data_IF_603229751639
#
_entry.id   IF_603229751639
#
_cell.length_a   1.000
_cell.length_b   1.000
_cell.length_c   1.000
_cell.angle_alpha   90.00
_cell.angle_beta   90.00
_cell.angle_gamma   90.00
#
_symmetry.space_group_name_H-M   'P 1'
#
loop_
_entity.id
_entity.type
_entity.pdbx_description
1 polymer ?
#
# COMPACT_ATOMS: atom_id res chain seq x y z
N UNK A 1 -18.05 11.22 20.64
CA UNK A 1 -16.74 11.71 20.53
C UNK A 1 -16.19 10.24 21.04
N UNK A 2 -16.83 9.67 22.44
CA UNK A 2 -15.96 9.05 23.64
C UNK A 2 -16.22 7.00 22.28
N UNK A 3 -17.45 6.45 22.11
CA UNK A 3 -17.53 5.62 21.70
C UNK A 3 -16.93 5.77 20.62
N UNK A 4 -16.32 6.63 19.38
CA UNK A 4 -15.46 6.41 18.96
C UNK A 4 -14.28 6.25 19.18
N UNK A 5 -13.73 7.06 20.10
CA UNK A 5 -12.21 6.13 20.16
C UNK A 5 -12.10 5.34 21.08
N UNK A 6 -13.24 4.97 21.30
CA UNK A 6 -13.42 3.59 21.84
C UNK A 6 -12.66 2.72 21.16
N UNK A 7 -13.51 2.58 19.80
CA UNK A 7 -13.95 1.78 18.85
C UNK A 7 -12.49 2.10 18.20
N UNK A 8 -12.14 3.02 17.90
CA UNK A 8 -10.67 3.52 16.98
C UNK A 8 -9.23 2.87 18.46
N UNK A 9 -9.13 2.91 19.50
CA UNK A 9 -8.73 2.58 20.51
C UNK A 9 -8.54 0.39 20.49
N UNK A 10 -9.73 0.12 20.08
CA UNK A 10 -9.76 -1.22 19.67
C UNK A 10 -9.13 -1.75 18.69
N UNK A 11 -9.82 -0.84 17.65
CA UNK A 11 -9.29 -1.00 16.25
C UNK A 11 -7.12 -1.17 15.80
N UNK A 12 -6.92 -0.15 17.11
CA UNK A 12 -5.81 -0.05 16.83
C UNK A 12 -4.79 -0.86 17.76
N UNK A 13 -5.51 -1.89 18.60
CA UNK A 13 -4.91 -2.51 19.41
C UNK A 13 -5.11 -4.15 18.40
N UNK A 14 -6.33 -4.18 18.02
CA UNK A 14 -6.23 -5.55 17.28
C UNK A 14 -5.39 -5.41 16.08
N UNK A 15 -4.86 -4.07 15.31
CA UNK A 15 -3.70 -4.12 14.26
C UNK A 15 -2.52 -4.33 14.89
N UNK A 16 -2.13 -3.60 15.90
CA UNK A 16 -1.10 -3.46 16.45
C UNK A 16 -0.43 -4.62 17.28
N UNK A 17 -1.15 -5.41 18.12
CA UNK A 17 -0.85 -6.87 18.54
C UNK A 17 -1.46 -8.21 18.21
N UNK A 18 -2.57 -7.86 17.59
CA UNK A 18 -3.29 -9.62 17.11
C UNK A 18 -2.66 -9.52 15.60
N UNK A 19 -2.82 -8.70 14.90
CA UNK A 19 -2.86 -9.35 13.21
C UNK A 19 -1.04 -9.31 12.79
N UNK A 20 -0.84 -10.42 12.50
CA UNK A 20 0.35 -10.73 12.06
C UNK A 20 0.93 -9.70 10.70
N UNK A 21 2.32 -9.47 10.37
CA UNK A 21 2.22 -9.70 9.00
C UNK A 21 1.64 -10.20 7.69
N UNK A 22 1.20 -9.19 6.70
CA UNK A 22 0.87 -10.13 5.63
C UNK A 22 1.39 -10.85 5.41
N UNK A 23 2.50 -11.23 4.58
CA UNK A 23 2.82 -12.45 4.98
C UNK A 23 2.78 -14.04 4.97
N UNK A 24 2.88 -13.82 7.00
CA UNK A 24 2.75 -14.19 7.54
C UNK A 24 1.08 -14.61 7.69
N UNK A 25 0.19 -13.55 7.66
CA UNK A 25 -1.38 -13.89 7.27
C UNK A 25 -1.61 -14.57 6.28
N UNK A 26 -1.29 -14.56 5.21
CA UNK A 26 -1.38 -15.34 3.72
C UNK A 26 -0.65 -16.50 4.33
N UNK A 27 0.44 -16.92 4.66
CA UNK A 27 0.95 -18.46 4.81
C UNK A 27 0.13 -19.29 5.95
N UNK A 28 -0.54 -18.00 6.72
CA UNK A 28 -1.34 -18.92 7.98
C UNK A 28 -3.20 -19.67 6.87
N UNK A 29 -3.41 -18.49 6.50
CA UNK A 29 -4.58 -18.60 5.86
C UNK A 29 -4.34 -20.02 4.43
N UNK A 30 -3.24 -20.13 3.84
CA UNK A 30 -2.69 -21.43 2.79
C UNK A 30 -2.66 -22.27 3.60
N UNK A 31 -2.62 -22.77 4.86
CA UNK A 31 -2.46 -23.79 5.65
C UNK A 31 -3.59 -23.99 6.43
N UNK A 32 -4.61 -23.14 6.32
CA UNK A 32 -5.87 -23.25 7.02
C UNK A 32 -6.94 -23.92 5.76
N UNK A 33 -7.08 -23.48 4.57
CA UNK A 33 -7.37 -23.71 2.89
C UNK A 33 -6.79 -25.69 2.98
N UNK A 34 -5.31 -25.13 2.96
CA UNK A 34 -4.78 -26.36 2.38
C UNK A 34 -5.73 -27.87 3.76
N UNK A 35 -5.38 -27.53 5.31
CA UNK A 35 -6.01 -28.35 5.78
C UNK A 35 -7.76 -28.68 5.88
N UNK A 36 -8.17 -28.20 5.38
CA UNK A 36 -9.94 -27.92 4.75
C UNK A 36 -10.50 -28.62 3.64
N UNK A 37 -9.24 -28.46 2.86
CA UNK A 37 -9.57 -28.93 1.31
C UNK A 37 -9.49 -30.40 1.10
N UNK A 38 -8.67 -30.89 2.53
CA UNK A 38 -7.80 -32.19 2.66
C UNK A 38 -8.48 -32.95 3.76
N UNK A 39 -9.39 -32.15 4.44
CA UNK A 39 -10.24 -33.15 5.38
C UNK A 39 -11.67 -32.52 4.64
N UNK A 40 -11.86 -31.77 4.02
CA UNK A 40 -13.68 -31.46 3.52
C UNK A 40 -13.87 -32.52 2.11
N UNK A 41 -12.30 -32.33 1.23
CA UNK A 41 -13.03 -33.14 -0.51
C UNK A 41 -12.98 -34.24 -0.26
N UNK A 42 -12.50 -34.85 0.02
CA UNK A 42 -11.56 -36.77 0.13
C UNK A 42 -10.39 -36.76 -0.93
N UNK A 43 -9.70 -35.62 -1.24
CA UNK A 43 -8.92 -35.32 -1.70
C UNK A 43 -7.12 -35.93 -0.68
N UNK A 44 -6.58 -36.35 -1.50
CA UNK A 44 -5.12 -37.15 -1.27
C UNK A 44 -4.29 -35.85 -0.92
N UNK A 45 -3.21 -35.87 -0.04
CA UNK A 45 -2.37 -34.87 0.44
C UNK A 45 -1.48 -34.48 -1.19
N UNK A 46 -1.22 -35.29 -1.98
CA UNK A 46 -0.44 -34.60 -3.16
C UNK A 46 -1.63 -33.97 -4.28
N UNK A 47 -2.22 -34.44 -4.12
CA UNK A 47 -3.17 -33.33 -4.94
C UNK A 47 -3.64 -32.20 -4.29
N UNK A 48 -3.82 -32.10 -2.99
CA UNK A 48 -4.02 -30.64 -2.25
C UNK A 48 -2.54 -29.74 -2.51
N UNK A 49 -1.54 -30.62 -2.55
CA UNK A 49 -0.10 -29.80 -3.17
C UNK A 49 0.47 -29.55 -4.10
N UNK A 50 -0.55 -30.38 -4.65
CA UNK A 50 -0.29 -30.01 -6.60
C UNK A 50 -0.76 -28.61 -6.60
N UNK A 51 -2.38 -28.97 -6.54
CA UNK A 51 -3.16 -27.15 -6.52
C UNK A 51 -2.91 -26.17 -5.96
N UNK A 52 -2.03 -25.99 -4.98
CA UNK A 52 -1.44 -25.57 -3.86
C UNK A 52 -0.07 -24.53 -4.90
N UNK A 53 0.76 -25.52 -5.34
CA UNK A 53 2.00 -24.98 -6.40
C UNK A 53 1.55 -24.27 -7.00
N UNK A 54 0.50 -25.21 -7.93
CA UNK A 54 0.19 -24.84 -9.51
C UNK A 54 -0.69 -23.22 -9.13
N UNK A 55 -1.48 -23.01 -8.24
CA UNK A 55 -2.12 -21.40 -8.12
C UNK A 55 -1.41 -20.62 -7.83
N UNK A 56 0.07 -21.23 -6.55
CA UNK A 56 1.17 -19.85 -6.58
C UNK A 56 1.64 -19.56 -7.88
N UNK A 57 2.29 -20.20 -8.60
CA UNK A 57 2.88 -19.95 -10.35
C UNK A 57 1.81 -19.41 -11.06
N UNK A 58 0.48 -19.21 -11.27
CA UNK A 58 -0.35 -17.87 -11.32
C UNK A 58 -0.21 -16.51 -11.23
N UNK A 59 0.58 -16.71 -10.34
CA UNK A 59 0.45 -15.37 -9.47
C UNK A 59 2.05 -14.26 -10.18
N UNK A 60 3.19 -15.58 -10.46
CA UNK A 60 3.84 -14.65 -11.01
C UNK A 60 4.31 -13.58 -11.83
N UNK A 61 3.29 -13.55 -12.67
CA UNK A 61 2.59 -12.27 -13.54
C UNK A 61 2.38 -11.35 -12.59
N UNK A 62 1.47 -11.33 -12.02
CA UNK A 62 1.58 -10.86 -10.92
C UNK A 62 2.28 -9.97 -9.96
N UNK A 63 2.85 -10.73 -9.32
CA UNK A 63 4.04 -10.40 -8.67
C UNK A 63 4.74 -9.43 -9.03
N UNK A 64 5.34 -9.92 -10.24
CA UNK A 64 6.49 -9.37 -11.72
C UNK A 64 5.87 -7.93 -11.78
N UNK A 65 4.74 -7.36 -12.20
CA UNK A 65 3.64 -6.44 -12.59
C UNK A 65 3.84 -5.51 -11.02
N UNK A 66 3.93 -6.18 -9.95
CA UNK A 66 3.53 -5.32 -8.45
C UNK A 66 5.28 -4.98 -8.10
N UNK A 67 5.93 -5.98 -8.34
CA UNK A 67 7.30 -5.56 -8.25
C UNK A 67 7.49 -4.55 -9.35
N UNK A 68 7.73 -4.15 -10.56
CA UNK A 68 8.44 -3.41 -11.29
C UNK A 68 7.46 -1.85 -10.70
N UNK A 69 6.11 -1.86 -10.91
CA UNK A 69 5.43 -0.86 -10.44
C UNK A 69 6.10 0.21 -9.41
N UNK A 70 6.36 -1.02 -8.19
CA UNK A 70 7.36 -0.12 -7.47
C UNK A 70 8.70 0.20 -7.51
N UNK A 71 9.64 -0.44 -8.24
CA UNK A 71 10.83 -0.40 -8.62
C UNK A 71 11.19 0.85 -9.64
N UNK A 72 10.06 0.66 -10.70
CA UNK A 72 10.26 1.65 -11.75
C UNK A 72 9.83 3.04 -10.75
N UNK A 73 8.38 2.71 -10.31
CA UNK A 73 7.94 3.84 -9.28
C UNK A 73 9.42 4.92 -8.33
N UNK A 74 9.76 3.78 -7.97
CA UNK A 74 10.97 4.53 -7.09
C UNK A 74 11.91 4.71 -7.68
N UNK A 75 12.17 4.17 -8.81
CA UNK A 75 13.50 4.59 -9.89
C UNK A 75 13.57 6.12 -10.58
N UNK A 76 12.17 6.14 -10.84
CA UNK A 76 11.50 7.37 -10.98
C UNK A 76 11.51 8.92 -10.54
N UNK A 77 11.34 8.49 -8.71
CA UNK A 77 11.05 9.24 -8.03
C UNK A 77 12.09 9.54 -7.29
N UNK A 78 13.27 8.94 -7.95
CA UNK A 78 15.23 8.96 -7.48
C UNK A 78 15.69 9.97 -8.45
N UNK A 79 14.91 10.33 -9.40
CA UNK A 79 15.57 10.52 -10.98
C UNK A 79 15.97 12.44 -10.43
N UNK A 80 17.01 12.82 -10.74
CA UNK A 80 17.59 13.98 -10.34
C UNK A 80 16.83 15.05 -10.68
N UNK A 81 16.11 15.15 -11.90
CA UNK A 81 15.48 15.88 -12.40
C UNK A 81 14.04 16.25 -11.76
N UNK A 82 13.54 14.81 -10.81
CA UNK A 82 12.34 14.65 -9.96
C UNK A 82 13.04 15.30 -9.01
N UNK A 83 14.08 14.98 -8.23
CA UNK A 83 14.63 15.30 -6.93
C UNK A 83 14.82 16.79 -6.69
N UNK A 84 14.98 17.18 -8.02
CA UNK A 84 15.11 19.04 -8.03
C UNK A 84 14.05 19.85 -8.24
N UNK A 85 12.85 19.08 -9.06
CA UNK A 85 11.42 19.60 -8.72
C UNK A 85 11.02 19.69 -7.11
N UNK A 86 11.01 18.52 -6.37
CA UNK A 86 10.59 18.03 -4.94
C UNK A 86 11.28 19.64 -4.12
N UNK A 87 12.21 19.55 -4.88
CA UNK A 87 13.33 20.26 -3.37
C UNK A 87 12.94 22.18 -3.77
N UNK A 88 12.63 22.13 -5.38
CA UNK A 88 11.46 23.64 -5.53
C UNK A 88 10.57 23.82 -4.91
N UNK A 89 9.45 23.24 -5.15
CA UNK A 89 8.62 22.50 -4.74
C UNK A 89 8.41 23.07 -3.11
N UNK A 90 9.26 22.30 -2.66
CA UNK A 90 9.37 22.37 -0.85
C UNK A 90 9.76 24.08 -0.89
N UNK A 91 10.67 24.82 -1.21
CA UNK A 91 10.68 25.94 -0.58
C UNK A 91 9.62 26.61 -0.74
N UNK A 92 8.03 26.73 -1.83
CA UNK A 92 7.89 27.45 -1.59
C UNK A 92 6.23 27.71 -0.66
N UNK A 93 6.31 27.36 0.15
CA UNK A 93 5.06 26.76 0.98
C UNK A 93 5.84 27.81 2.20
N UNK A 94 4.76 29.02 2.66
CA UNK A 94 5.31 29.97 3.52
C UNK A 94 5.05 29.66 5.53
N UNK A 95 4.08 28.29 5.50
CA UNK A 95 3.90 27.86 6.81
C UNK A 95 2.35 26.89 6.86
N UNK A 96 2.41 25.74 7.27
CA UNK A 96 1.77 24.55 7.67
C UNK A 96 0.55 24.75 6.88
N UNK A 97 -0.37 25.49 6.71
CA UNK A 97 -1.08 25.03 5.61
C UNK A 97 -1.44 25.18 4.14
N UNK A 98 -0.21 26.29 3.69
CA UNK A 98 0.26 25.82 2.67
C UNK A 98 1.27 24.41 2.37
N UNK A 99 1.84 24.42 3.57
CA UNK A 99 2.38 22.81 3.04
C UNK A 99 1.81 21.75 2.67
N UNK A 100 0.64 21.88 3.89
CA UNK A 100 0.12 20.35 4.37
C UNK A 100 -1.00 20.45 2.60
N UNK A 101 -1.36 21.73 2.28
CA UNK A 101 -2.31 21.84 1.07
C UNK A 101 -0.81 20.74 -0.10
N UNK A 102 -0.42 21.41 -0.40
CA UNK A 102 0.51 20.80 -1.23
C UNK A 102 1.16 19.66 -1.27
N UNK A 103 1.52 18.83 -0.19
CA UNK A 103 1.94 17.60 0.04
C UNK A 103 0.29 16.83 -0.71
N UNK A 104 -0.46 17.39 -0.03
CA UNK A 104 -1.65 16.60 -0.46
C UNK A 104 -1.96 16.41 -1.76
N UNK A 105 -1.99 17.43 -2.24
CA UNK A 105 -2.22 17.54 -3.89
C UNK A 105 -1.54 17.39 -4.65
N UNK A 106 0.04 17.38 -4.50
CA UNK A 106 0.75 16.89 -5.29
C UNK A 106 0.66 14.95 -5.03
N UNK A 107 0.73 14.53 -3.68
CA UNK A 107 0.22 12.98 -3.40
C UNK A 107 -0.55 12.74 -4.50
N UNK A 108 -2.26 13.46 -4.12
CA UNK A 108 -3.23 13.08 -5.65
C UNK A 108 -2.80 12.97 -6.66
N UNK A 109 -2.23 14.40 -7.57
CA UNK A 109 -1.83 14.08 -8.38
C UNK A 109 -1.49 12.71 -8.96
N UNK A 110 0.04 12.56 -8.28
CA UNK A 110 1.25 11.65 -8.42
C UNK A 110 0.43 10.08 -8.04
N UNK A 111 -0.79 9.77 -7.11
CA UNK A 111 -1.73 8.66 -7.70
C UNK A 111 -2.30 8.38 -8.57
N UNK A 112 -2.83 9.58 -8.92
CA UNK A 112 -3.60 9.64 -9.69
C UNK A 112 -2.88 9.11 -11.20
N UNK A 113 -1.72 9.70 -11.65
CA UNK A 113 -1.10 9.04 -12.51
C UNK A 113 -1.01 7.60 -12.27
N UNK A 114 0.00 7.21 -10.87
CA UNK A 114 0.72 6.05 -11.02
C UNK A 114 1.21 5.97 -9.52
N UNK A 115 0.42 5.04 -8.95
CA UNK A 115 0.06 4.69 -7.24
C UNK A 115 1.81 4.13 -6.75
N UNK A 116 2.23 3.46 -7.26
CA UNK A 116 3.66 3.19 -6.69
C UNK A 116 4.51 3.85 -6.94
N UNK A 117 4.17 4.85 -7.99
CA UNK A 117 5.21 6.52 -7.75
C UNK A 117 4.69 7.11 -7.03
N UNK A 118 3.60 7.69 -6.87
CA UNK A 118 2.58 8.50 -5.83
C UNK A 118 2.67 8.32 -4.44
N UNK A 119 2.72 6.89 -4.29
CA UNK A 119 3.25 6.52 -2.83
C UNK A 119 4.89 6.95 -2.08
N UNK A 120 5.38 6.27 -2.86
CA UNK A 120 7.29 6.72 -2.93
C UNK A 120 7.45 8.50 -2.90
N UNK A 121 6.94 9.25 -3.94
CA UNK A 121 7.33 10.64 -4.40
C UNK A 121 6.77 11.62 -3.15
N UNK A 122 4.96 11.01 -2.90
CA UNK A 122 4.65 11.62 -1.84
C UNK A 122 5.46 11.59 -0.13
N UNK A 123 5.94 10.78 -0.44
CA UNK A 123 7.01 10.57 1.35
C UNK A 123 7.91 11.25 0.84
N UNK A 124 8.82 11.36 -0.06
CA UNK A 124 9.88 11.89 -0.25
C UNK A 124 9.51 13.53 0.04
N UNK A 125 8.88 13.85 -0.48
CA UNK A 125 8.27 15.22 -0.77
C UNK A 125 7.50 15.63 0.85
N UNK A 126 7.24 14.67 1.66
CA UNK A 126 6.97 15.43 2.79
C UNK A 126 7.94 15.43 3.90
N UNK A 127 8.96 14.46 3.78
CA UNK A 127 9.99 14.82 4.47
C UNK A 127 11.00 16.61 3.59
N UNK A 128 11.15 16.40 2.50
CA UNK A 128 11.24 17.59 2.04
C UNK A 128 10.69 18.86 2.47
N UNK A 129 9.73 19.03 2.71
CA UNK A 129 8.81 20.00 3.17
C UNK A 129 8.72 20.10 4.95
N UNK A 130 9.35 18.74 5.65
CA UNK A 130 9.63 19.13 6.98
C UNK A 130 11.07 19.13 7.49
N UNK A 131 12.02 19.50 6.30
CA UNK A 131 13.04 20.13 6.91
C UNK A 131 13.55 21.67 6.25
N UNK A 132 12.19 21.94 5.58
CA UNK A 132 12.22 23.79 4.65
C UNK A 132 10.74 24.36 5.84
N UNK A 133 9.90 23.79 6.06
CA UNK A 133 8.56 24.41 6.60
C UNK A 133 8.73 24.16 8.41
N UNK A 134 8.54 25.12 9.10
CA UNK A 134 8.78 25.14 10.77
C UNK A 134 7.26 24.98 10.78
N UNK A 135 6.49 24.70 12.00
CA UNK A 135 5.61 24.79 12.87
C UNK A 135 4.53 23.91 11.64
N UNK A 136 5.20 22.66 11.39
CA UNK A 136 4.19 21.80 10.74
C UNK A 136 3.96 20.78 11.88
N UNK A 137 3.21 20.13 11.58
CA UNK A 137 2.97 18.84 12.92
C UNK A 137 3.49 17.42 11.62
N UNK A 138 4.72 16.73 11.88
CA UNK A 138 4.72 15.91 11.48
C UNK A 138 4.25 14.24 11.08
N UNK A 139 2.97 14.21 11.56
CA UNK A 139 2.75 12.85 11.64
C UNK A 139 1.47 13.61 10.96
N UNK A 140 0.46 14.59 10.91
CA UNK A 140 -0.16 14.88 10.03
C UNK A 140 0.60 15.33 8.54
N UNK A 141 1.66 15.35 8.27
CA UNK A 141 2.14 15.71 7.29
C UNK A 141 2.52 14.14 6.41
N UNK A 142 3.10 13.48 6.86
CA UNK A 142 3.10 11.67 6.20
C UNK A 142 1.48 11.52 6.37
N UNK A 143 0.33 12.01 7.46
CA UNK A 143 -0.64 11.34 6.75
C UNK A 143 -1.14 12.00 5.51
N UNK A 144 -1.03 13.06 5.60
CA UNK A 144 -1.37 13.83 3.74
C UNK A 144 -0.66 13.43 2.34
N UNK A 145 0.66 13.28 2.91
CA UNK A 145 1.43 12.30 1.66
C UNK A 145 0.80 10.93 1.79
N UNK A 146 0.57 10.36 2.19
CA UNK A 146 -0.10 9.12 2.04
C UNK A 146 -1.62 9.23 2.08
N UNK A 147 -2.73 9.96 2.51
CA UNK A 147 -4.57 10.13 2.16
C UNK A 147 -4.70 10.31 0.47
N UNK A 148 -3.21 10.81 -0.57
CA UNK A 148 -3.62 11.06 -1.85
C UNK A 148 -3.82 9.78 -2.73
N UNK A 149 -3.41 8.73 -1.91
CA UNK A 149 -3.84 7.51 -2.34
C UNK A 149 -5.34 6.97 -2.38
N UNK A 150 -5.83 7.57 -1.82
CA UNK A 150 -7.70 7.72 -1.77
C UNK A 150 -8.05 7.58 -3.12
N UNK A 151 -7.29 8.66 -4.28
CA UNK A 151 -8.07 8.34 -5.57
C UNK A 151 -7.17 7.34 -6.41
N UNK A 152 -6.10 6.57 -6.47
CA UNK A 152 -5.94 5.52 -6.63
C UNK A 152 -5.99 4.92 -7.58
N UNK A 153 -7.55 3.89 -7.33
CA UNK A 153 -8.03 3.41 -8.04
C UNK A 153 -9.21 3.80 -9.44
N UNK A 154 -9.18 5.34 -8.91
CA UNK A 154 -10.06 5.83 -10.29
C UNK A 154 -9.35 6.68 -10.86
N UNK A 155 -7.76 6.61 -10.78
CA UNK A 155 -6.10 7.17 -11.76
C UNK A 155 -6.47 6.08 -13.09
N UNK A 156 -5.25 6.47 -13.29
CA UNK A 156 -4.52 5.58 -15.05
C UNK A 156 -4.14 4.81 -14.33
N UNK A 157 -3.81 4.17 -13.18
CA UNK A 157 -3.20 3.04 -12.52
C UNK A 157 -4.08 2.18 -12.28
N UNK A 158 -5.54 2.17 -11.94
CA UNK A 158 -6.78 1.41 -11.50
C UNK A 158 -6.74 0.12 -11.81
N UNK A 159 -6.20 -1.16 -11.04
CA UNK A 159 -6.93 -1.93 -11.35
C UNK A 159 -7.73 -2.87 -12.10
N UNK A 160 -8.73 -2.47 -11.96
CA UNK A 160 -10.17 -3.00 -12.45
C UNK A 160 -10.42 -2.49 -13.75
N UNK A 161 -10.35 -0.86 -13.34
CA UNK A 161 -10.84 -0.36 -14.78
C UNK A 161 -10.04 -0.77 -16.27
N UNK A 162 -8.45 -0.76 -15.59
CA UNK A 162 -7.38 -1.63 -16.77
C UNK A 162 -7.74 -2.87 -17.12
N UNK A 163 -8.14 -3.91 -16.05
CA UNK A 163 -8.85 -5.12 -16.37
C UNK A 163 -9.89 -5.64 -17.30
N UNK A 164 -10.44 -4.35 -16.58
CA UNK A 164 -12.00 -4.61 -17.95
C UNK A 164 -11.81 -3.71 -19.00
N UNK A 165 -11.00 -2.73 -19.16
CA UNK A 165 -10.55 -2.44 -20.89
C UNK A 165 -9.41 -3.33 -21.79
N UNK A 166 -9.22 -4.43 -20.77
CA UNK A 166 -8.14 -5.27 -21.69
C UNK A 166 -9.16 -6.75 -22.39
N UNK A 167 -9.23 -6.90 -23.44
CA UNK A 167 -9.94 -7.80 -23.78
C UNK A 167 -9.06 -9.04 -23.63
N UNK A 168 -9.13 -10.04 -22.91
CA UNK A 168 -8.81 -11.06 -22.59
C UNK A 168 -9.00 -11.92 -22.01
N UNK A 169 -9.17 -13.80 -21.80
CA UNK A 169 -9.67 -14.85 -21.56
C UNK A 169 -10.03 -14.59 -20.19
N UNK A 170 -9.32 -13.69 -19.35
CA UNK A 170 -9.71 -13.14 -18.29
C UNK A 170 -10.86 -12.49 -17.66
N UNK A 171 -11.53 -11.83 -18.56
CA UNK A 171 -12.03 -10.39 -18.74
C UNK A 171 -13.75 -11.32 -18.39
N UNK A 172 -14.10 -12.01 -19.41
CA UNK A 172 -15.70 -12.71 -18.64
C UNK A 172 -15.27 -13.37 -17.45
N UNK A 173 -13.91 -13.99 -17.02
CA UNK A 173 -13.70 -14.69 -15.40
C UNK A 173 -13.85 -14.32 -14.43
N UNK A 174 -13.63 -12.59 -14.77
CA UNK A 174 -13.08 -11.49 -13.27
C UNK A 174 -15.02 -11.02 -13.42
N UNK A 175 -15.56 -11.49 -14.23
CA UNK A 175 -17.36 -10.83 -14.02
C UNK A 175 -18.15 -11.88 -14.45
N UNK A 176 -17.66 -13.09 -13.77
CA UNK A 176 -18.47 -14.13 -13.87
C UNK A 176 -19.34 -14.31 -15.06
N UNK A 177 -18.87 -14.14 -16.35
CA UNK A 177 -20.14 -14.09 -17.58
C UNK A 177 -20.45 -12.87 -18.02
N UNK A 178 -20.40 -11.74 -17.02
CA UNK A 178 -21.37 -10.70 -17.32
C UNK A 178 -20.68 -9.57 -18.59
N UNK A 179 -19.60 -9.37 -18.54
CA UNK A 179 -18.60 -8.47 -19.21
C UNK A 179 -17.97 -9.51 -20.13
N UNK A 180 -18.12 -9.40 -21.26
CA UNK A 180 -17.71 -10.42 -22.77
C UNK A 180 -16.75 -9.20 -23.69
N UNK A 181 -16.98 -8.16 -23.48
CA UNK A 181 -16.34 -7.03 -24.63
C UNK A 181 -15.55 -6.32 -23.52
N UNK A 182 -14.68 -5.89 -23.70
CA UNK A 182 -13.64 -4.82 -23.36
C UNK A 182 -14.42 -2.88 -23.12
N UNK A 183 -14.10 -2.56 -21.30
CA UNK A 183 -14.81 -1.01 -21.67
C UNK A 183 -14.17 -0.60 -21.47
N UNK A 184 -14.13 0.20 -22.73
CA UNK A 184 -12.91 1.54 -22.86
C UNK A 184 -12.78 2.27 -21.80
N UNK A 185 -11.54 2.74 -21.54
CA UNK A 185 -11.09 4.15 -20.08
C UNK A 185 -12.03 4.82 -20.58
N UNK A 186 -12.62 5.79 -21.45
CA UNK A 186 -13.35 6.21 -22.06
C UNK A 186 -15.06 6.39 -20.79
N UNK A 187 -15.00 5.17 -20.70
CA UNK A 187 -16.37 4.96 -20.12
C UNK A 187 -15.96 4.82 -18.86
N UNK A 188 -14.70 4.94 -18.22
CA UNK A 188 -14.61 4.27 -16.84
C UNK A 188 -13.89 5.55 -15.79
N UNK A 189 -12.68 5.09 -16.41
CA UNK A 189 -11.16 6.39 -15.72
C UNK A 189 -11.44 8.15 -16.18
N UNK A 190 -12.39 7.80 -17.37
CA UNK A 190 -12.26 9.23 -18.35
C UNK A 190 -14.20 9.69 -18.18
N UNK A 191 -14.74 8.69 -17.36
CA UNK A 191 -16.26 9.16 -17.03
C UNK A 191 -16.43 10.33 -16.30
N UNK A 192 -16.89 11.18 -17.18
CA UNK A 192 -17.82 12.52 -16.07
C UNK A 192 -17.83 11.67 -14.56
N UNK A 193 -18.59 10.91 -14.45
CA UNK A 193 -19.31 11.13 -12.67
C UNK A 193 -17.83 10.69 -11.97
N UNK A 194 -16.50 10.37 -12.67
CA UNK A 194 -15.33 9.69 -12.22
C UNK A 194 -14.49 10.35 -11.97
N UNK A 195 -14.37 11.56 -12.95
CA UNK A 195 -13.73 13.23 -12.91
C UNK A 195 -14.18 13.76 -12.24
N UNK A 196 -15.49 14.12 -11.98
CA UNK A 196 -16.14 14.65 -10.55
C UNK A 196 -15.78 14.74 -9.66
N UNK A 197 -15.27 13.23 -8.89
CA UNK A 197 -15.36 12.71 -7.59
C UNK A 197 -13.91 13.00 -7.50
N UNK A 198 -13.23 12.56 -8.38
CA UNK A 198 -11.67 12.99 -8.23
C UNK A 198 -11.35 14.47 -8.03
N UNK A 199 -12.54 15.75 -8.94
CA UNK A 199 -12.20 17.00 -8.97
C UNK A 199 -12.79 17.52 -7.51
N UNK A 200 -13.50 16.77 -6.63
CA UNK A 200 -13.85 17.01 -5.45
C UNK A 200 -13.02 16.87 -4.90
N UNK A 201 -12.33 15.55 -4.79
CA UNK A 201 -11.41 15.27 -3.80
C UNK A 201 -10.29 15.53 -3.74
N UNK A 202 -9.77 16.22 -5.29
CA UNK A 202 -8.35 16.82 -5.36
C UNK A 202 -8.35 18.36 -4.81
N UNK A 203 -9.47 19.09 -4.63
CA UNK A 203 -9.61 20.02 -4.38
C UNK A 203 -9.72 20.13 -2.58
N UNK A 204 -11.12 18.98 -2.22
CA UNK A 204 -11.07 19.76 -1.09
C UNK A 204 -10.32 18.32 0.15
N UNK A 205 -9.52 17.68 -0.28
CA UNK A 205 -8.53 17.13 0.51
C UNK A 205 -7.90 17.77 0.95
N UNK A 206 -7.09 18.70 0.55
CA UNK A 206 -5.71 19.33 0.53
C UNK A 206 -6.42 20.52 1.46
N UNK A 207 -7.47 21.39 1.21
CA UNK A 207 -8.01 22.07 2.43
C UNK A 207 -8.33 21.57 3.54
N UNK A 208 -9.00 20.11 3.26
CA UNK A 208 -9.35 19.38 4.90
C UNK A 208 -8.49 19.21 5.75
N UNK A 209 -7.18 18.52 4.92
CA UNK A 209 -5.67 18.09 5.74
C UNK A 209 -5.19 19.26 6.40
N UNK A 210 -5.35 20.34 5.66
CA UNK A 210 -4.61 21.80 6.44
C UNK A 210 -6.07 22.21 7.22
N UNK A 211 -6.30 22.23 7.28
CA UNK A 211 -7.86 22.54 8.47
C UNK A 211 -7.69 22.06 9.86
N UNK A 212 -7.51 20.95 9.65
CA UNK A 212 -6.72 19.81 10.77
C UNK A 212 -5.79 19.62 11.28
N UNK A 213 -4.80 21.07 10.80
CA UNK A 213 -3.60 21.10 11.51
C UNK A 213 -3.75 21.27 13.44
N UNK A 214 -3.14 20.59 13.94
CA UNK A 214 -3.42 20.93 15.79
C UNK A 214 -2.78 22.07 16.10
N UNK A 215 -3.21 22.55 16.87
CA UNK A 215 -2.51 23.62 18.05
C UNK A 215 -0.72 23.43 17.90
N UNK A 216 -0.56 25.20 18.32
CA UNK A 216 0.88 25.28 18.26
C UNK A 216 1.74 24.20 19.80
N UNK A 217 0.95 23.82 20.30
CA UNK A 217 1.15 23.33 21.91
C UNK A 217 1.07 21.66 21.56
N UNK A 218 0.31 21.05 20.64
CA UNK A 218 0.29 19.94 20.05
C UNK A 218 1.34 19.50 19.48
N UNK A 219 1.69 20.39 18.39
CA UNK A 219 2.95 19.86 17.19
C UNK A 219 3.96 19.40 17.52
N UNK A 220 4.08 17.97 16.98
CA UNK A 220 5.26 17.40 16.80
C UNK A 220 6.20 17.78 15.72
N UNK A 221 7.13 18.38 15.29
CA UNK A 221 7.99 18.49 14.25
C UNK A 221 9.58 17.26 14.45
N UNK A 222 9.80 16.86 13.39
CA UNK A 222 10.60 16.11 13.31
C UNK A 222 12.15 17.14 13.54
N UNK A 223 12.75 16.19 13.94
CA UNK A 223 14.45 17.05 13.73
C UNK A 223 14.56 16.80 12.45
N UNK A 224 15.51 18.03 11.62
CA UNK A 224 15.55 18.21 9.94
C UNK A 224 16.97 16.90 10.58
N UNK A 225 18.03 16.92 10.99
CA UNK A 225 19.14 15.95 11.43
C UNK A 225 18.44 14.44 10.90
N UNK A 226 17.43 13.90 11.21
CA UNK A 226 17.22 12.33 10.94
C UNK A 226 16.65 12.28 9.45
N UNK A 227 16.28 13.54 9.09
CA UNK A 227 15.79 13.34 7.63
C UNK A 227 17.57 13.17 6.81
N UNK A 228 18.39 13.76 6.92
CA UNK A 228 19.55 14.06 6.26
C UNK A 228 20.33 12.74 6.24
N UNK A 229 20.61 11.86 6.80
CA UNK A 229 21.17 10.36 7.03
C UNK A 229 20.31 9.60 6.08
N UNK A 230 21.06 9.16 4.59
CA UNK A 230 20.33 8.27 4.30
C UNK A 230 21.29 6.51 4.62
N UNK A 231 20.14 6.34 5.70
CA UNK A 231 20.01 4.58 5.64
C UNK A 231 20.83 4.02 6.74
N UNK A 232 21.14 4.41 7.74
CA UNK A 232 21.06 3.78 9.12
C UNK A 232 19.83 2.58 8.76
N UNK A 233 20.08 1.20 8.52
CA UNK A 233 18.96 0.69 9.27
C UNK A 233 19.96 0.08 10.40
N UNK A 234 19.19 1.14 11.47
CA UNK A 234 19.42 0.88 12.74
C UNK A 234 17.59 0.46 12.95
N UNK A 235 17.29 -0.69 13.40
CA UNK A 235 16.11 -0.96 13.25
C UNK A 235 15.40 -0.43 14.42
N UNK A 236 14.70 0.75 14.31
CA UNK A 236 14.31 1.60 15.40
C UNK A 236 13.23 1.20 16.11
N UNK A 237 12.84 0.25 15.99
CA UNK A 237 11.39 -0.41 16.61
C UNK A 237 12.53 -1.64 17.14
N UNK A 238 12.71 -1.63 18.26
CA UNK A 238 13.09 -2.42 18.95
C UNK A 238 11.97 -3.73 19.04
N UNK A 239 11.42 -4.52 18.31
CA UNK A 239 10.38 -5.27 18.47
C UNK A 239 10.79 -6.52 19.83
N UNK A 240 12.21 -6.71 20.39
CA UNK A 240 11.97 -7.24 21.75
C UNK A 240 11.72 -7.30 22.54
N UNK A 241 11.00 -6.12 22.66
CA UNK A 241 10.13 -6.08 24.41
C UNK A 241 9.07 -6.15 24.41
N UNK A 242 7.77 -6.20 23.23
CA UNK A 242 6.46 -6.52 23.36
C UNK A 242 6.32 -8.03 22.67
N UNK A 243 5.97 -9.04 23.46
CA UNK A 243 5.50 -10.28 23.76
C UNK A 243 4.05 -10.33 22.94
N UNK A 244 4.22 -9.83 21.48
CA UNK A 244 2.29 -10.26 21.00
C UNK A 244 2.32 -11.81 19.97
N UNK A 245 0.95 -11.44 19.89
CA UNK A 245 0.59 -12.97 18.66
C UNK A 245 1.12 -12.24 17.76
N UNK A 246 1.09 -11.45 17.27
CA UNK A 246 1.73 -10.74 15.57
C UNK A 246 3.20 -11.22 16.12
N UNK A 247 4.09 -10.34 16.93
CA UNK A 247 5.68 -10.84 17.08
C UNK A 247 5.81 -12.19 17.11
N UNK A 248 4.94 -13.50 18.21
CA UNK A 248 5.09 -14.71 17.99
C UNK A 248 4.92 -15.48 16.35
N UNK A 249 3.67 -15.10 15.58
CA UNK A 249 3.66 -15.74 14.71
C UNK A 249 4.34 -15.15 13.59
N UNK A 250 5.13 -13.88 13.58
CA UNK A 250 6.04 -13.49 12.83
C UNK A 250 7.49 -14.21 13.08
N UNK A 251 7.80 -14.22 14.04
CA UNK A 251 9.38 -15.18 14.36
C UNK A 251 9.16 -16.49 14.61
N UNK A 252 7.96 -17.39 13.99
CA UNK A 252 7.65 -18.36 14.27
C UNK A 252 8.40 -19.42 12.87
N UNK A 253 9.44 -20.27 13.44
CA UNK A 253 10.46 -20.94 12.74
C UNK A 253 9.34 -22.32 12.03
N UNK A 254 8.29 -22.32 12.82
CA UNK A 254 7.16 -23.18 12.56
C UNK A 254 7.34 -23.20 10.97
N UNK A 255 6.38 -21.94 11.25
CA UNK A 255 5.19 -21.49 9.56
C UNK A 255 6.75 -21.56 9.03
N UNK A 256 7.75 -20.78 8.72
CA UNK A 256 8.73 -20.75 7.59
C UNK A 256 9.18 -22.55 7.44
N UNK A 257 9.31 -23.78 7.99
CA UNK A 257 9.71 -24.77 7.76
C UNK A 257 8.44 -25.72 7.56
N UNK A 258 7.29 -25.35 7.93
CA UNK A 258 6.03 -25.95 6.92
C UNK A 258 5.90 -25.33 5.42
N UNK A 259 6.47 -24.10 5.56
CA UNK A 259 6.24 -23.60 4.01
C UNK A 259 7.25 -24.30 3.10
N UNK A 260 8.27 -24.35 3.29
CA UNK A 260 9.61 -25.23 3.20
C UNK A 260 9.16 -26.43 2.99
N UNK A 261 8.73 -26.89 3.55
CA UNK A 261 8.28 -28.43 3.21
C UNK A 261 6.84 -28.60 2.10
N UNK A 262 6.06 -28.04 2.59
CA UNK A 262 5.53 -27.47 1.34
C UNK A 262 6.05 -27.33 -0.13
N UNK A 263 6.20 -26.62 0.23
CA UNK A 263 7.76 -26.54 -1.62
C UNK A 263 8.17 -27.30 -2.20
N UNK A 264 8.69 -28.00 -1.02
CA UNK A 264 9.47 -28.96 -1.33
C UNK A 264 8.80 -30.10 -1.69
N UNK A 265 7.64 -30.40 -1.46
CA UNK A 265 6.59 -31.13 -1.61
C UNK A 265 5.77 -30.99 -2.95
N UNK A 266 5.58 -29.88 -3.38
CA UNK A 266 5.37 -29.63 -4.83
C UNK A 266 6.66 -29.44 -5.50
N UNK A 267 7.75 -29.24 -5.50
CA UNK A 267 8.76 -29.98 -6.32
C UNK A 267 9.07 -30.72 -6.37
N UNK A 268 8.84 -31.79 -5.67
CA UNK A 268 8.84 -33.71 -5.65
C UNK A 268 8.13 -33.70 -6.76
N UNK A 269 6.61 -33.64 -6.55
CA UNK A 269 5.78 -33.78 -7.26
C UNK A 269 5.46 -33.52 -8.89
N UNK A 270 6.25 -32.30 -8.82
CA UNK A 270 6.51 -31.83 -10.08
C UNK A 270 7.34 -32.34 -11.35
N UNK A 271 8.21 -32.20 -10.32
CA UNK A 271 8.98 -32.94 -11.39
C UNK A 271 9.87 -34.56 -11.27
N UNK A 272 8.94 -35.48 -10.49
CA UNK A 272 8.71 -36.49 -10.08
C UNK A 272 7.48 -37.81 -10.54
#
# INVERSE_FOLDING_TARGET
MFLLRHLTSACVFLASKCLPDSFVLVTLLSFIVFVLVYGLTGQDASSVISSWGNGAWTLLGFSMQMALILVLGQALASAKLVQKLLKYLASLPKGYYTALWLVTFLSLIANWINWGFGLVISAIFAKEIAKNVKGVDYRLLIASAYSGFVIWHGGLSGSIPLSVATQNENLSKISAGVIEKAIPISQTIFSAYNLIIIGIILVGLPFLMAMIHPKKEEIIEIDAKLLKDEYKETELIDYQQDKTIAHFLENSTLLSYLLVFLGFGYLGIFFF
#
